data_IF_217367681319
#
_entry.id   IF_217367681319
#
_cell.length_a   1.000
_cell.length_b   1.000
_cell.length_c   1.000
_cell.angle_alpha   90.00
_cell.angle_beta   90.00
_cell.angle_gamma   90.00
#
_symmetry.space_group_name_H-M   'P 1'
#
loop_
_entity.id
_entity.type
_entity.pdbx_description
1 polymer ?
#
# COMPACT_ATOMS: atom_id res chain seq x y z
N UNK A 1 34.39 5.37 7.72
CA UNK A 1 34.03 6.35 6.50
C UNK A 1 33.24 5.73 5.55
N UNK A 2 32.04 6.15 5.55
CA UNK A 2 30.54 5.80 4.42
C UNK A 2 30.03 4.85 4.38
N UNK A 3 28.97 4.66 5.16
CA UNK A 3 27.66 3.88 4.64
C UNK A 3 27.00 4.81 3.61
N UNK A 4 27.08 3.63 2.24
CA UNK A 4 26.71 4.51 0.90
C UNK A 4 25.28 3.90 1.02
N UNK A 5 23.90 4.28 1.36
CA UNK A 5 22.83 4.28 0.83
C UNK A 5 22.48 2.65 -0.18
N UNK A 6 21.49 2.50 0.85
CA UNK A 6 20.85 1.70 0.16
C UNK A 6 19.01 2.13 0.25
N UNK A 7 18.50 3.38 0.48
CA UNK A 7 17.33 4.25 0.34
C UNK A 7 17.04 3.84 -1.22
N UNK A 8 16.78 2.80 -1.49
CA UNK A 8 15.71 2.69 -2.44
C UNK A 8 14.10 1.94 -2.63
N UNK A 9 13.35 2.89 -2.75
CA UNK A 9 12.20 2.06 -2.30
C UNK A 9 12.09 0.45 -3.45
N UNK A 10 11.17 0.10 -2.55
CA UNK A 10 10.85 -0.85 -3.01
C UNK A 10 9.92 -0.88 -4.68
N UNK A 11 10.57 -1.86 -5.50
CA UNK A 11 10.20 -1.39 -6.79
C UNK A 11 8.81 -1.47 -7.37
N UNK A 12 7.81 -2.17 -6.70
CA UNK A 12 6.50 -2.08 -6.47
C UNK A 12 6.01 -0.41 -6.19
N UNK A 13 6.35 0.03 -5.13
CA UNK A 13 6.11 1.36 -4.86
C UNK A 13 6.96 2.66 -5.64
N UNK A 14 7.98 2.25 -6.33
CA UNK A 14 8.47 2.82 -7.16
C UNK A 14 7.47 3.13 -8.22
N UNK A 15 6.96 2.00 -8.96
CA UNK A 15 5.98 1.85 -10.13
C UNK A 15 4.92 2.75 -9.64
N UNK A 16 3.85 2.59 -8.56
CA UNK A 16 2.88 2.90 -8.18
C UNK A 16 3.36 4.55 -8.01
N UNK A 17 4.41 4.69 -7.68
CA UNK A 17 4.39 5.98 -7.43
C UNK A 17 4.43 6.80 -8.62
N UNK A 18 5.05 6.34 -10.13
CA UNK A 18 5.10 6.76 -10.60
C UNK A 18 3.89 6.66 -11.81
N UNK A 19 3.25 6.06 -11.23
CA UNK A 19 1.69 5.88 -12.31
C UNK A 19 0.37 6.42 -11.93
N UNK A 20 0.64 6.91 -10.10
CA UNK A 20 -0.85 7.76 -9.40
C UNK A 20 0.12 9.00 -9.08
N UNK A 21 -0.32 10.17 -9.14
CA UNK A 21 -0.05 11.24 -9.06
C UNK A 21 0.34 11.55 -7.06
N UNK A 22 1.09 11.95 -6.22
CA UNK A 22 1.43 12.07 -5.05
C UNK A 22 -0.15 13.27 -4.74
N UNK A 23 0.27 13.87 -5.17
CA UNK A 23 -0.71 15.22 -4.79
C UNK A 23 -2.32 14.20 -3.92
N UNK A 24 -2.84 14.31 -3.18
CA UNK A 24 -3.77 14.22 -2.55
C UNK A 24 -3.85 12.47 -2.12
N UNK A 25 -2.73 11.80 -1.77
CA UNK A 25 -2.47 10.20 -1.30
C UNK A 25 -1.89 10.72 -0.09
N UNK A 26 -2.26 10.36 0.72
CA UNK A 26 -1.87 9.73 1.91
C UNK A 26 -0.24 8.82 2.14
N UNK A 27 -0.21 7.74 0.99
CA UNK A 27 0.95 7.32 1.30
C UNK A 27 0.49 5.86 0.20
N UNK A 28 1.79 5.11 0.07
CA UNK A 28 1.71 3.77 -0.76
C UNK A 28 1.56 2.53 0.41
N UNK A 29 0.85 1.99 -0.06
CA UNK A 29 1.00 0.47 0.79
C UNK A 29 1.56 -0.78 -0.31
N UNK A 30 2.63 -1.63 0.32
CA UNK A 30 2.96 -3.08 0.42
C UNK A 30 2.54 -3.86 1.54
N UNK A 31 2.13 -5.22 0.52
CA UNK A 31 1.67 -6.24 1.22
C UNK A 31 0.30 -5.97 1.75
N UNK A 32 -0.64 -5.15 1.11
CA UNK A 32 -1.93 -4.82 1.79
C UNK A 32 -2.93 -5.67 1.89
N UNK A 33 -2.70 -6.00 2.86
CA UNK A 33 -4.35 -7.41 3.75
C UNK A 33 -5.61 -6.40 4.35
N UNK A 34 -6.65 -6.68 3.61
CA UNK A 34 -8.18 -5.87 3.97
C UNK A 34 -8.83 -6.41 4.97
N UNK A 35 -8.95 -6.59 6.29
CA UNK A 35 -9.66 -7.00 7.14
C UNK A 35 -10.98 -6.44 7.77
N UNK A 36 -11.96 -6.54 7.62
CA UNK A 36 -13.28 -6.09 8.67
C UNK A 36 -13.28 -4.39 7.88
N UNK A 37 -13.03 -4.26 6.74
CA UNK A 37 -13.26 -2.70 5.92
C UNK A 37 -12.16 -1.91 6.25
N UNK A 38 -10.74 -2.62 6.53
CA UNK A 38 -10.11 -1.63 6.44
C UNK A 38 -8.17 -2.61 6.23
N UNK A 39 -7.63 -1.57 5.73
CA UNK A 39 -6.60 -2.07 5.21
C UNK A 39 -5.21 -1.75 6.08
N UNK A 40 -4.49 -3.12 6.35
CA UNK A 40 -3.49 -2.98 7.05
C UNK A 40 -2.12 -3.02 5.92
N UNK A 41 -0.76 -2.53 6.03
CA UNK A 41 -0.10 -2.54 5.30
C UNK A 41 1.17 -1.95 5.71
N UNK A 42 2.48 -2.04 5.22
CA UNK A 42 3.68 -1.31 5.12
C UNK A 42 3.65 -0.14 4.46
N UNK A 43 3.35 1.21 5.12
CA UNK A 43 3.48 2.12 4.57
C UNK A 43 4.95 2.81 3.97
N UNK A 44 4.73 3.22 2.82
CA UNK A 44 5.99 4.08 2.04
C UNK A 44 5.15 5.36 1.52
N UNK A 45 6.60 6.36 1.50
CA UNK A 45 6.29 7.84 0.97
C UNK A 45 4.83 8.53 2.11
N UNK A 46 4.96 8.51 3.43
CA UNK A 46 3.89 9.36 4.02
C UNK A 46 3.58 10.65 3.80
N UNK A 47 3.12 11.11 3.15
CA UNK A 47 3.00 12.29 2.83
C UNK A 47 2.60 13.49 4.02
N UNK A 48 2.18 12.93 5.22
CA UNK A 48 1.86 13.66 6.10
C UNK A 48 3.23 13.69 7.08
N UNK A 49 4.43 13.28 6.84
CA UNK A 49 5.85 13.03 7.26
C UNK A 49 5.75 12.12 8.75
N UNK A 50 5.00 12.00 9.49
CA UNK A 50 4.20 11.39 10.80
C UNK A 50 5.21 10.02 10.96
N UNK A 51 5.50 9.40 9.80
CA UNK A 51 5.60 7.90 9.33
C UNK A 51 6.94 7.74 8.77
N UNK A 52 7.76 6.70 8.91
CA UNK A 52 8.88 6.20 8.34
C UNK A 52 8.71 5.39 7.36
N UNK A 53 9.20 4.89 6.18
CA UNK A 53 9.06 3.92 5.22
C UNK A 53 9.28 2.67 5.98
N UNK A 54 8.62 1.65 5.49
CA UNK A 54 8.05 0.86 5.68
C UNK A 54 7.06 0.46 6.99
N UNK A 55 6.71 1.86 8.01
CA UNK A 55 6.15 1.20 8.79
C UNK A 55 4.91 1.04 8.86
N UNK A 56 4.87 0.15 9.50
CA UNK A 56 3.29 -1.21 9.50
C UNK A 56 2.47 -0.27 10.07
N UNK A 57 0.90 0.06 9.30
CA UNK A 57 -0.19 0.44 9.40
C UNK A 57 -1.15 0.03 9.68
N UNK A 58 -2.61 0.59 10.16
CA UNK A 58 -3.86 0.03 9.62
C UNK A 58 -4.50 1.32 9.37
N UNK A 59 -4.58 1.41 7.90
CA UNK A 59 -6.19 2.51 8.01
C UNK A 59 -7.25 2.92 8.60
N UNK A 60 -7.42 3.67 8.38
CA UNK A 60 -9.42 3.99 8.61
C UNK A 60 -10.11 3.22 8.14
N UNK A 61 -11.49 3.41 8.07
CA UNK A 61 -12.85 3.14 7.72
C UNK A 61 -12.58 2.77 5.98
N UNK A 62 -12.28 2.08 5.16
CA UNK A 62 -12.97 2.36 3.68
C UNK A 62 -14.04 2.92 3.56
N UNK A 63 -13.79 3.98 2.77
CA UNK A 63 -15.20 4.69 2.52
C UNK A 63 -16.06 4.63 1.18
N UNK A 64 -14.48 4.49 0.17
CA UNK A 64 -14.85 4.15 -1.19
C UNK A 64 -13.50 3.62 -1.55
N UNK A 65 -13.73 3.61 -3.17
CA UNK A 65 -12.31 3.19 -4.29
C UNK A 65 -12.15 3.96 -5.30
N UNK A 66 -11.19 3.64 -5.55
CA UNK A 66 -11.02 4.25 -7.03
C UNK A 66 -9.83 3.05 -7.78
N UNK A 67 -9.85 3.19 -8.80
CA UNK A 67 -8.71 3.04 -9.84
C UNK A 67 -7.62 4.15 -10.75
N UNK A 68 -6.70 3.66 -10.67
CA UNK A 68 -5.69 5.02 -11.88
C UNK A 68 -4.55 3.58 -12.25
N UNK A 69 -4.17 4.07 -13.49
CA UNK A 69 -3.42 2.77 -13.82
C UNK A 69 -3.17 1.38 -13.45
N UNK A 70 -4.07 0.45 -13.50
CA UNK A 70 -4.21 -0.62 -12.61
C UNK A 70 -3.84 -0.40 -11.34
N UNK A 71 -3.50 0.38 -10.33
CA UNK A 71 -3.71 0.73 -8.99
C UNK A 71 -4.84 1.14 -8.03
N UNK A 72 -4.93 0.19 -7.02
CA UNK A 72 -6.31 0.37 -6.47
C UNK A 72 -5.81 1.77 -5.88
N UNK A 73 -6.64 2.40 -5.18
CA UNK A 73 -6.77 3.30 -4.37
C UNK A 73 -7.87 2.90 -3.11
N UNK A 74 -7.61 2.97 -2.48
CA UNK A 74 -8.22 2.87 -1.09
C UNK A 74 -8.38 4.64 -0.54
N UNK A 75 -10.02 4.77 -0.64
CA UNK A 75 -10.33 5.96 0.10
C UNK A 75 -10.95 6.04 1.28
N UNK A 76 -10.23 6.14 2.35
CA UNK A 76 -10.34 5.57 3.98
C UNK A 76 -10.32 6.88 4.75
N UNK A 77 -10.72 6.88 5.88
CA UNK A 77 -11.76 8.14 6.88
C UNK A 77 -10.36 8.76 7.56
N UNK A 78 -9.22 8.46 6.96
CA UNK A 78 -8.14 9.08 7.70
C UNK A 78 -6.76 9.53 6.27
N UNK A 79 -7.72 9.50 4.86
CA UNK A 79 -6.77 9.25 4.23
C UNK A 79 -6.69 8.70 2.36
N UNK A 80 -6.35 9.11 1.66
CA UNK A 80 -6.46 7.85 0.26
C UNK A 80 -5.06 7.13 0.16
N UNK A 81 -5.20 5.92 0.44
CA UNK A 81 -3.92 4.94 0.14
C UNK A 81 -3.80 4.07 -1.34
N UNK A 82 -2.68 4.57 -2.16
CA UNK A 82 -2.35 3.56 -3.28
C UNK A 82 -1.57 2.31 -2.31
N UNK A 83 -2.87 1.14 -3.40
CA UNK A 83 -2.22 -0.13 -3.36
C UNK A 83 -1.26 -0.45 -3.80
N UNK A 84 -0.03 -0.64 -3.77
CA UNK A 84 0.96 -0.71 -4.69
C UNK A 84 1.31 -2.24 -5.13
N UNK A 85 0.67 -3.10 -3.42
CA UNK A 85 1.24 -4.91 -3.97
C UNK A 85 0.05 -5.36 -2.56
N UNK A 86 -0.58 -6.00 -3.02
CA UNK A 86 -1.39 -6.71 -1.81
C UNK A 86 -0.86 -7.95 -1.03
N UNK A 87 -1.35 -8.14 -0.33
CA UNK A 87 -0.48 -9.32 0.85
C UNK A 87 -0.43 -10.85 0.19
N UNK A 88 -2.09 -11.34 -0.62
CA UNK A 88 -1.92 -12.40 -1.17
C UNK A 88 -1.35 -12.60 -2.89
N UNK A 89 -0.78 -11.64 -3.16
CA UNK A 89 0.36 -11.27 -4.60
C UNK A 89 1.76 -12.00 -3.66
N UNK A 90 1.90 -12.09 -2.81
CA UNK A 90 3.44 -12.03 -2.40
C UNK A 90 3.95 -14.35 -2.46
N UNK A 91 3.10 -14.70 -3.45
CA UNK A 91 2.85 -15.88 -3.20
C UNK A 91 1.98 -16.83 -2.79
N UNK A 92 1.23 -17.45 -4.11
CA UNK A 92 -0.02 -18.29 -3.56
C UNK A 92 -0.56 -19.05 -1.93
N UNK A 93 -1.50 -18.52 -1.50
CA UNK A 93 -2.10 -18.85 -1.21
C UNK A 93 -3.32 -19.24 -1.72
N UNK A 94 -3.60 -20.59 -2.89
CA UNK A 94 -4.03 -20.67 -3.57
C UNK A 94 -5.75 -21.10 -2.35
N UNK A 95 -6.62 -20.69 -2.96
CA UNK A 95 -8.00 -20.77 -1.94
C UNK A 95 -7.74 -22.38 -2.08
N UNK A 96 -7.44 -23.16 -0.96
CA UNK A 96 -7.72 -24.28 -0.62
C UNK A 96 -9.11 -24.59 -1.36
N UNK A 97 -9.18 -25.39 -2.50
CA UNK A 97 -9.93 -26.44 -3.07
C UNK A 97 -11.11 -26.57 -2.26
N UNK A 98 -12.39 -25.94 -2.79
CA UNK A 98 -14.00 -26.09 -2.31
C UNK A 98 -13.92 -27.71 -1.98
N UNK A 99 -13.35 -28.61 -0.51
CA UNK A 99 -13.87 -29.40 -0.73
C UNK A 99 -15.88 -29.75 -1.05
N UNK A 100 -15.70 -30.19 -1.91
CA UNK A 100 -17.25 -31.36 -2.38
C UNK A 100 -17.09 -32.30 -2.39
#
# INVERSE_FOLDING_TARGET
MSEFWFNKLPDAIAKARSAVDPEGIAGYLLCALERRGRVTGMLFCDLSGGLRDGSPIQTGVIEDRAWVEDYELVIAADGVYVVAHRSHENGAMDPVVCWH
#
